data_IF_708729473971
#
_entry.id   IF_708729473971
#
_cell.length_a   1.000
_cell.length_b   1.000
_cell.length_c   1.000
_cell.angle_alpha   90.00
_cell.angle_beta   90.00
_cell.angle_gamma   90.00
#
_symmetry.space_group_name_H-M   'P 1'
#
loop_
_entity.id
_entity.type
_entity.pdbx_description
1 polymer ?
#
# COMPACT_ATOMS: atom_id res chain seq x y z
N UNK A 1 25.60 -6.98 1.45
CA UNK A 1 24.23 -5.83 2.30
C UNK A 1 24.12 -4.89 0.68
N UNK A 2 22.49 -5.93 0.24
CA UNK A 2 22.02 -5.10 -0.84
C UNK A 2 21.57 -4.03 -0.60
N UNK A 3 22.37 -2.63 -1.58
CA UNK A 3 21.78 -1.36 -1.26
C UNK A 3 20.37 -1.24 -2.02
N UNK A 4 19.07 -1.64 -0.98
CA UNK A 4 18.14 -0.79 -1.36
C UNK A 4 17.94 -0.07 -1.51
N UNK A 5 17.25 0.55 -2.54
CA UNK A 5 16.58 2.29 -2.75
C UNK A 5 15.79 2.11 -1.16
N UNK A 6 15.68 3.33 -0.15
CA UNK A 6 14.89 3.48 -0.01
C UNK A 6 13.26 4.17 -0.22
N UNK A 7 12.11 3.93 0.38
CA UNK A 7 10.63 3.56 -0.21
C UNK A 7 9.91 4.26 0.67
N UNK A 8 8.70 4.69 0.37
CA UNK A 8 7.88 5.48 1.62
C UNK A 8 6.75 4.17 1.47
N UNK A 9 6.46 4.03 2.31
CA UNK A 9 5.00 3.13 2.28
C UNK A 9 3.83 4.66 2.61
N UNK A 10 2.77 4.68 2.04
CA UNK A 10 1.58 5.21 2.36
C UNK A 10 0.49 4.38 2.10
N UNK A 11 -0.26 4.35 3.95
CA UNK A 11 -0.90 3.98 4.27
C UNK A 11 -2.47 4.62 4.80
N UNK A 12 -3.10 4.33 4.05
CA UNK A 12 -4.28 5.39 4.41
C UNK A 12 -5.27 4.17 5.15
N UNK A 13 -6.22 4.71 6.29
CA UNK A 13 -6.87 3.73 6.97
C UNK A 13 -8.20 5.00 7.48
N UNK A 14 -9.14 4.25 7.63
CA UNK A 14 -10.29 4.46 8.57
C UNK A 14 -11.46 3.83 9.08
N UNK A 15 -11.01 3.56 10.52
CA UNK A 15 -11.80 2.47 11.53
C UNK A 15 -11.46 0.97 11.54
N UNK A 16 -10.33 0.59 11.43
CA UNK A 16 -10.02 -0.70 10.91
C UNK A 16 -8.89 -1.11 11.41
N UNK A 17 -8.44 -0.72 12.62
CA UNK A 17 -7.44 -0.89 13.42
C UNK A 17 -6.63 -2.21 13.41
N UNK A 18 -7.30 -3.41 13.85
CA UNK A 18 -6.62 -4.44 13.98
C UNK A 18 -6.16 -4.81 12.55
N UNK A 19 -6.21 -4.30 11.22
CA UNK A 19 -5.99 -4.85 10.12
C UNK A 19 -4.80 -3.79 9.77
N UNK A 20 -5.09 -2.09 10.23
CA UNK A 20 -3.84 -1.44 10.00
C UNK A 20 -2.26 -2.15 11.35
N UNK A 21 -2.60 -2.68 12.22
CA UNK A 21 -1.39 -3.45 12.92
C UNK A 21 -0.92 -4.21 12.45
N UNK A 22 -1.45 -4.80 11.48
CA UNK A 22 -1.05 -6.07 10.91
C UNK A 22 -0.54 -5.60 9.50
N UNK A 23 -1.27 -4.54 8.89
CA UNK A 23 -0.11 -4.28 7.81
C UNK A 23 1.00 -3.56 7.80
N UNK A 24 1.16 -2.72 9.14
CA UNK A 24 2.41 -1.69 9.30
C UNK A 24 3.18 -2.81 10.06
N UNK A 25 3.04 -3.81 10.68
CA UNK A 25 3.44 -5.06 11.51
C UNK A 25 4.04 -5.41 10.24
N UNK A 26 3.81 -6.03 8.97
CA UNK A 26 4.30 -6.99 7.89
C UNK A 26 5.40 -6.15 7.76
N UNK A 27 5.28 -4.92 7.76
CA UNK A 27 6.48 -3.63 7.19
C UNK A 27 7.68 -4.07 8.03
N UNK A 28 7.12 -3.72 8.90
CA UNK A 28 8.15 -4.00 10.13
C UNK A 28 9.12 -5.35 10.04
N UNK A 29 8.12 -5.94 10.23
CA UNK A 29 9.11 -7.41 10.39
C UNK A 29 10.01 -7.63 8.95
N UNK A 30 9.70 -7.43 8.17
CA UNK A 30 10.33 -7.72 6.64
C UNK A 30 11.48 -6.10 6.66
N UNK A 31 11.07 -5.25 7.33
CA UNK A 31 11.86 -3.95 6.65
C UNK A 31 12.52 -3.46 7.76
N UNK A 32 11.91 -3.65 8.70
CA UNK A 32 12.20 -3.09 9.94
C UNK A 32 12.21 -1.58 9.85
N UNK A 33 12.95 -0.73 10.28
CA UNK A 33 12.93 0.60 9.58
C UNK A 33 13.87 1.45 8.53
N UNK A 34 14.09 0.13 7.80
CA UNK A 34 14.44 0.58 6.24
C UNK A 34 13.94 1.05 5.18
N UNK A 35 12.59 1.27 5.56
CA UNK A 35 11.71 2.30 4.66
C UNK A 35 11.27 3.04 5.45
N UNK A 36 10.48 4.33 4.81
CA UNK A 36 9.42 4.95 5.89
C UNK A 36 8.29 4.93 5.74
N UNK A 37 7.31 4.86 6.85
CA UNK A 37 5.74 4.27 6.93
C UNK A 37 5.33 5.92 6.58
N UNK A 38 3.80 6.81 5.97
CA UNK A 38 3.32 7.55 6.21
C UNK A 38 1.79 6.94 6.62
N UNK A 39 1.36 6.68 7.77
CA UNK A 39 -0.01 6.36 7.89
C UNK A 39 -0.79 7.92 7.81
N UNK A 40 -2.01 7.47 7.27
CA UNK A 40 -2.53 8.58 6.81
C UNK A 40 -4.71 7.84 7.32
N UNK A 41 -4.65 9.02 9.08
CA UNK A 41 -6.02 8.74 9.57
C UNK A 41 -7.13 9.61 8.71
N UNK A 42 -8.11 9.18 8.39
CA UNK A 42 -9.25 9.37 7.77
C UNK A 42 -10.68 9.48 8.51
N UNK A 43 -10.54 10.42 9.48
CA UNK A 43 -11.19 10.79 11.13
C UNK A 43 -11.66 9.44 11.49
N UNK A 44 -10.54 8.02 11.65
CA UNK A 44 -11.65 7.41 12.83
C UNK A 44 -12.20 7.66 13.49
N UNK A 45 -13.45 7.03 14.26
CA UNK A 45 -14.14 6.52 15.21
C UNK A 45 -13.83 5.50 16.54
N UNK A 46 -12.51 4.86 16.01
CA UNK A 46 -11.89 3.76 16.81
C UNK A 46 -10.84 4.47 17.43
N UNK A 47 -9.69 3.90 18.14
CA UNK A 47 -8.68 3.89 18.79
C UNK A 47 -7.77 3.83 17.66
N UNK A 48 -7.86 3.64 15.97
CA UNK A 48 -6.71 3.98 15.38
C UNK A 48 -6.25 5.21 15.29
N UNK A 49 -6.46 6.16 15.61
CA UNK A 49 -5.73 7.29 15.85
C UNK A 49 -4.69 7.17 17.02
N UNK A 50 -4.94 6.90 18.50
CA UNK A 50 -4.38 6.89 19.72
C UNK A 50 -3.37 6.17 19.13
N UNK A 51 -3.68 4.17 18.88
CA UNK A 51 -2.28 3.85 18.26
C UNK A 51 -1.41 4.33 17.50
N UNK A 52 -2.04 4.85 16.18
CA UNK A 52 -0.98 6.10 15.20
C UNK A 52 -0.03 6.48 16.37
N UNK A 53 -0.30 7.57 17.00
CA UNK A 53 0.29 8.44 17.60
C UNK A 53 1.36 7.80 18.64
N UNK A 54 1.08 6.84 19.11
CA UNK A 54 1.69 6.02 20.47
C UNK A 54 2.89 4.73 19.47
N UNK A 55 2.59 4.47 18.41
CA UNK A 55 3.57 3.61 17.49
C UNK A 55 4.44 4.65 16.45
N UNK A 56 3.95 5.76 16.38
CA UNK A 56 4.82 6.89 15.58
C UNK A 56 6.08 7.34 16.74
N UNK A 57 5.51 7.20 18.30
CA UNK A 57 6.72 8.17 19.15
C UNK A 57 7.56 7.27 18.82
N UNK A 58 8.73 8.49 19.12
CA UNK A 58 10.52 8.16 18.90
C UNK A 58 10.45 7.16 17.47
N UNK A 59 10.07 6.71 16.57
CA UNK A 59 10.29 6.58 15.07
C UNK A 59 10.69 8.00 14.43
N UNK A 60 11.78 8.32 13.90
CA UNK A 60 11.96 8.63 12.58
C UNK A 60 11.80 8.55 11.51
N UNK A 61 11.19 7.26 11.13
CA UNK A 61 11.21 6.76 9.83
C UNK A 61 9.51 6.79 9.99
N UNK A 62 8.72 6.55 10.92
CA UNK A 62 6.69 6.94 10.89
C UNK A 62 6.73 8.26 10.79
N UNK A 63 5.89 8.93 9.74
CA UNK A 63 5.02 10.04 9.46
C UNK A 63 3.89 9.84 9.55
N UNK A 64 3.00 10.39 10.09
CA UNK A 64 1.18 10.42 10.67
C UNK A 64 0.77 11.61 10.41
N UNK A 65 -0.53 11.42 9.80
CA UNK A 65 -1.51 12.36 8.99
C UNK A 65 -2.87 12.28 9.85
N UNK A 66 -3.57 13.18 10.67
CA UNK A 66 -4.68 12.98 10.91
C UNK A 66 -5.93 13.93 9.67
N UNK A 67 -7.08 13.01 9.54
CA UNK A 67 -8.03 14.21 9.17
C UNK A 67 -8.73 14.81 10.08
N UNK A 68 -8.48 15.66 10.35
CA UNK A 68 -9.35 16.71 11.49
C UNK A 68 -11.05 16.95 11.22
N UNK A 69 -10.96 16.86 9.85
CA UNK A 69 -12.53 17.74 9.81
C UNK A 69 -13.54 16.80 10.02
N UNK A 70 -13.88 15.55 10.33
CA UNK A 70 -14.83 14.98 11.16
C UNK A 70 -15.49 14.24 10.00
N UNK A 71 -15.31 14.06 8.88
CA UNK A 71 -15.47 13.99 7.31
C UNK A 71 -15.01 12.74 6.59
N UNK A 72 -15.07 12.48 6.04
CA UNK A 72 -14.34 11.65 5.16
C UNK A 72 -13.70 12.18 3.96
N UNK A 73 -12.68 11.81 4.05
CA UNK A 73 -12.18 12.67 2.59
C UNK A 73 -11.83 11.41 1.57
N UNK A 74 -11.55 10.14 2.20
CA UNK A 74 -10.92 9.48 0.92
C UNK A 74 -9.50 8.93 0.75
N UNK A 75 -10.00 7.83 -0.23
CA UNK A 75 -8.43 7.63 -1.12
C UNK A 75 -7.87 8.55 -1.69
N UNK A 76 -8.71 9.11 -2.54
CA UNK A 76 -8.09 10.13 -3.42
C UNK A 76 -7.33 11.24 -2.96
N UNK A 77 -8.28 11.79 -1.72
CA UNK A 77 -7.33 13.03 -1.18
C UNK A 77 -6.09 12.28 0.09
N UNK A 78 -6.06 11.45 0.18
CA UNK A 78 -5.20 11.27 0.96
C UNK A 78 -4.10 10.40 0.70
N UNK A 79 -3.95 9.95 -0.45
CA UNK A 79 -3.12 9.43 -1.57
C UNK A 79 -1.91 10.85 -1.97
N UNK A 80 -2.71 11.65 -2.56
CA UNK A 80 -2.16 13.69 -2.56
C UNK A 80 -1.01 13.99 -1.56
N UNK A 81 -2.15 13.66 -0.09
CA UNK A 81 -1.47 13.90 1.36
C UNK A 81 -0.25 12.89 1.22
N UNK A 82 -0.43 11.82 1.12
CA UNK A 82 1.18 10.81 1.49
C UNK A 82 2.08 11.38 0.60
N UNK A 83 1.37 11.14 -0.71
CA UNK A 83 2.32 11.56 -1.53
C UNK A 83 3.44 12.96 -1.55
N UNK A 84 2.77 14.04 -0.73
CA UNK A 84 3.64 15.57 -0.61
C UNK A 84 4.46 15.23 0.79
N UNK A 85 3.76 14.35 1.53
CA UNK A 85 4.65 13.80 2.93
C UNK A 85 5.68 13.12 2.51
N UNK A 86 5.52 11.97 1.84
CA UNK A 86 7.01 11.09 1.64
C UNK A 86 8.23 11.81 1.40
N UNK A 87 9.34 11.09 2.14
CA UNK A 87 10.42 11.99 1.92
C UNK A 87 11.43 11.32 1.18
N UNK A 88 11.51 9.86 0.84
CA UNK A 88 11.99 9.36 -0.42
C UNK A 88 11.19 9.55 -2.07
N UNK A 89 12.36 8.90 -3.47
CA UNK A 89 11.67 9.30 -4.52
C UNK A 89 10.76 8.57 -5.01
N UNK A 90 10.69 7.86 -4.23
CA UNK A 90 9.70 6.07 -4.79
C UNK A 90 8.33 6.08 -3.49
N UNK A 91 7.54 5.69 -4.06
CA UNK A 91 6.52 5.70 -3.11
C UNK A 91 5.62 4.53 -3.19
N UNK A 92 5.07 3.68 -2.35
CA UNK A 92 4.17 2.82 -2.60
C UNK A 92 2.84 3.00 -1.83
N UNK A 93 1.86 2.84 -2.58
CA UNK A 93 0.93 2.42 -2.04
C UNK A 93 0.23 1.31 -1.08
N UNK A 94 -0.49 1.04 -0.23
CA UNK A 94 -0.95 0.36 0.34
C UNK A 94 -1.81 0.63 1.26
N UNK A 95 -3.07 -0.36 1.23
CA UNK A 95 -4.13 -0.31 1.99
C UNK A 95 -3.77 -0.92 3.30
N UNK A 96 -4.39 -0.55 4.40
CA UNK A 96 -4.59 -0.38 6.02
C UNK A 96 -5.15 -2.46 5.88
N UNK A 97 -5.49 -2.96 5.01
CA UNK A 97 -6.21 -4.04 5.21
C UNK A 97 -5.13 -5.13 4.19
N UNK A 98 -3.63 -4.97 4.24
CA UNK A 98 -3.31 -5.76 2.90
C UNK A 98 -1.62 -5.65 3.61
N UNK A 99 -0.84 -7.09 3.59
CA UNK A 99 0.03 -7.20 4.45
C UNK A 99 0.94 -7.49 3.20
N UNK A 100 2.45 -7.03 3.35
CA UNK A 100 3.49 -7.05 2.43
C UNK A 100 4.22 -8.29 2.79
N UNK A 101 5.02 -8.69 1.39
CA UNK A 101 6.07 -9.82 1.95
C UNK A 101 7.47 -9.52 1.46
N UNK A 102 8.29 -10.48 1.83
CA UNK A 102 9.89 -10.22 1.99
C UNK A 102 10.69 -9.67 1.37
N UNK A 103 9.80 -9.99 0.00
CA UNK A 103 10.34 -9.85 -1.48
C UNK A 103 9.72 -8.62 -2.10
N UNK A 104 8.61 -8.32 -1.75
CA UNK A 104 7.60 -7.01 -1.97
C UNK A 104 8.75 -6.04 -2.76
N UNK A 105 9.30 -4.78 -1.92
CA UNK A 105 10.30 -3.94 -2.56
C UNK A 105 11.24 -4.03 -3.62
N UNK A 106 11.77 -5.73 -3.45
CA UNK A 106 12.73 -6.02 -3.86
C UNK A 106 11.96 -6.12 -5.49
N UNK A 107 11.01 -7.00 -5.67
CA UNK A 107 10.71 -7.51 -7.04
C UNK A 107 9.88 -6.22 -7.28
N UNK A 108 8.91 -5.28 -6.47
CA UNK A 108 8.52 -4.27 -6.88
C UNK A 108 9.53 -3.34 -8.06
N UNK A 109 10.50 -2.81 -7.10
CA UNK A 109 11.58 -2.38 -7.77
C UNK A 109 12.47 -2.91 -9.23
N UNK A 110 12.41 -3.62 -9.29
CA UNK A 110 13.20 -4.66 -10.03
C UNK A 110 12.75 -4.03 -11.60
N UNK A 111 11.24 -4.02 -11.59
CA UNK A 111 10.56 -3.57 -12.87
C UNK A 111 10.27 -1.80 -12.89
N UNK A 112 10.45 -1.27 -11.63
CA UNK A 112 10.12 0.01 -11.32
C UNK A 112 10.88 0.52 -12.89
N UNK A 113 10.36 2.06 -13.23
CA UNK A 113 11.40 2.75 -14.34
C UNK A 113 10.89 3.95 -14.41
N UNK A 114 11.54 5.27 -14.81
CA UNK A 114 10.79 6.44 -14.53
C UNK A 114 9.58 6.09 -15.88
N UNK A 115 8.36 6.72 -15.84
CA UNK A 115 7.58 6.76 -16.43
C UNK A 115 6.43 5.63 -16.09
N UNK A 116 6.34 4.58 -15.08
CA UNK A 116 5.92 3.02 -14.77
C UNK A 116 5.47 3.29 -13.73
N UNK A 117 4.20 2.63 -13.43
CA UNK A 117 3.56 2.30 -12.49
C UNK A 117 3.73 0.46 -12.22
N UNK A 118 4.19 0.21 -10.77
CA UNK A 118 4.26 -1.42 -10.85
C UNK A 118 3.15 -1.70 -9.76
N UNK A 119 2.47 -2.65 -10.49
CA UNK A 119 1.54 -3.17 -9.20
C UNK A 119 1.91 -4.57 -9.01
N UNK A 120 1.93 -5.14 -7.63
CA UNK A 120 2.15 -6.02 -6.98
C UNK A 120 0.65 -7.07 -7.43
N UNK A 121 1.17 -8.22 -7.31
CA UNK A 121 0.29 -9.62 -7.39
C UNK A 121 -0.16 -9.58 -6.30
N UNK A 122 -1.99 -9.41 -6.34
CA UNK A 122 -2.28 -9.85 -4.68
C UNK A 122 -2.75 -11.40 -4.75
N UNK A 123 -2.82 -11.86 -3.35
CA UNK A 123 -3.35 -12.98 -3.12
C UNK A 123 -4.96 -12.57 -1.94
N UNK A 124 -5.57 -12.74 -2.23
CA UNK A 124 -7.16 -12.14 -1.73
C UNK A 124 -7.96 -13.79 -1.64
N UNK A 125 -8.81 -13.58 -0.13
CA UNK A 125 -9.65 -14.31 -0.25
C UNK A 125 -10.44 -14.48 -1.25
N UNK A 126 -11.67 -15.28 -1.19
CA UNK A 126 -12.59 -15.67 -2.03
C UNK A 126 -13.88 -14.59 -2.19
N UNK A 127 -13.61 -13.30 -1.95
CA UNK A 127 -14.68 -12.05 -2.00
C UNK A 127 -15.02 -11.54 -3.45
N UNK A 128 -14.05 -11.59 -4.53
CA UNK A 128 -14.15 -11.00 -5.75
C UNK A 128 -13.90 -12.18 -6.74
N UNK A 129 -14.21 -12.16 -7.47
CA UNK A 129 -14.03 -13.64 -9.00
C UNK A 129 -12.51 -13.29 -9.16
N UNK A 130 -11.93 -14.12 -9.46
CA UNK A 130 -10.95 -14.29 -10.48
C UNK A 130 -10.60 -12.90 -11.33
N UNK A 131 -8.78 -12.43 -11.11
CA UNK A 131 -8.01 -11.57 -12.56
C UNK A 131 -7.25 -11.81 -12.71
N UNK A 132 -6.64 -11.08 -13.72
CA UNK A 132 -5.44 -11.30 -14.07
C UNK A 132 -4.46 -11.06 -13.32
N UNK A 133 -4.43 -10.06 -12.26
CA UNK A 133 -3.28 -9.37 -11.17
C UNK A 133 -3.70 -9.40 -9.82
N UNK A 134 -4.24 -11.22 -9.56
CA UNK A 134 -4.53 -11.33 -8.42
C UNK A 134 -4.72 -13.30 -8.73
N UNK A 135 -4.84 -13.50 -7.14
CA UNK A 135 -4.58 -15.13 -6.91
C UNK A 135 -5.78 -15.49 -5.92
N UNK A 136 -6.86 -16.32 -5.96
CA UNK A 136 -7.51 -15.99 -5.18
C UNK A 136 -7.44 -17.50 -4.54
N UNK A 137 -7.07 -16.98 -2.99
CA UNK A 137 -7.07 -18.28 -2.37
C UNK A 137 -6.82 -17.62 -0.34
N UNK A 138 -7.67 -18.73 0.00
CA UNK A 138 -8.33 -18.45 1.47
C UNK A 138 -6.95 -18.60 2.09
N UNK A 139 -6.54 -17.46 2.97
CA UNK A 139 -5.84 -17.54 3.94
C UNK A 139 -6.13 -17.10 5.76
N UNK A 140 -7.22 -17.07 5.69
CA UNK A 140 -7.94 -16.08 6.53
C UNK A 140 -8.56 -14.66 6.01
N UNK A 141 -9.79 -14.61 6.02
CA UNK A 141 -10.41 -12.97 6.13
C UNK A 141 -11.39 -12.27 7.28
N UNK A 142 -10.16 -12.63 8.32
CA UNK A 142 -10.22 -11.86 9.32
C UNK A 142 -8.63 -11.67 9.95
N UNK A 143 -8.51 -11.05 10.87
CA UNK A 143 -6.65 -11.03 11.40
C UNK A 143 -6.24 -12.29 12.06
N UNK A 144 -6.96 -12.86 12.98
CA UNK A 144 -6.91 -13.44 13.71
C UNK A 144 -6.61 -15.35 12.79
N UNK A 145 -7.54 -15.44 11.74
CA UNK A 145 -7.94 -16.39 10.90
C UNK A 145 -6.38 -16.40 10.23
N UNK A 146 -5.97 -15.04 9.20
CA UNK A 146 -4.52 -15.33 8.49
C UNK A 146 -3.59 -15.60 9.77
N UNK A 147 -3.52 -14.79 10.90
CA UNK A 147 -2.37 -14.95 11.61
C UNK A 147 -2.13 -16.37 11.85
N UNK A 148 -3.01 -16.72 11.95
CA UNK A 148 -3.02 -18.68 12.02
C UNK A 148 -2.25 -19.51 10.86
N UNK A 149 -2.48 -18.77 9.83
CA UNK A 149 -2.16 -19.47 8.48
C UNK A 149 -1.07 -18.68 7.97
N UNK A 150 -0.37 -17.72 8.67
CA UNK A 150 0.59 -17.07 8.51
C UNK A 150 1.99 -17.74 7.82
N UNK A 151 2.43 -18.85 8.24
CA UNK A 151 2.92 -20.05 7.71
C UNK A 151 2.78 -20.25 6.14
N UNK A 152 1.80 -20.67 6.19
CA UNK A 152 1.36 -21.62 4.71
C UNK A 152 1.64 -20.16 3.77
N UNK A 153 0.64 -18.63 4.41
CA UNK A 153 0.96 -17.75 3.19
C UNK A 153 2.52 -17.79 2.72
N UNK A 154 3.40 -17.71 3.59
CA UNK A 154 4.47 -17.12 3.50
C UNK A 154 5.25 -18.37 2.31
N UNK A 155 4.95 -19.75 2.85
CA UNK A 155 5.50 -20.97 2.03
C UNK A 155 4.35 -20.86 0.62
N UNK A 156 3.57 -20.38 0.25
CA UNK A 156 3.00 -20.19 -0.69
C UNK A 156 3.29 -19.24 -1.75
N UNK A 157 3.54 -17.95 -0.91
CA UNK A 157 4.29 -16.80 -1.37
C UNK A 157 5.44 -17.27 -1.88
N UNK A 158 6.67 -17.78 -1.41
CA UNK A 158 8.10 -18.38 -1.44
C UNK A 158 7.95 -19.56 -2.64
N UNK A 159 6.72 -20.19 -3.06
CA UNK A 159 6.70 -20.55 -4.47
C UNK A 159 7.18 -20.15 -5.50
N UNK A 160 7.74 -20.92 -6.42
CA UNK A 160 8.28 -20.92 -7.43
C UNK A 160 7.24 -20.11 -9.17
N UNK A 161 6.23 -20.64 -8.74
CA UNK A 161 4.54 -20.51 -9.23
C UNK A 161 4.10 -19.12 -9.27
N UNK A 162 4.83 -18.18 -8.04
CA UNK A 162 4.70 -16.51 -8.02
C UNK A 162 5.57 -15.80 -8.26
N UNK A 163 7.01 -16.36 -8.53
CA UNK A 163 8.39 -15.34 -8.56
C UNK A 163 8.40 -15.13 -10.33
N UNK A 164 8.60 -13.69 -10.46
CA UNK A 164 8.49 -12.94 -11.97
C UNK A 164 7.61 -13.16 -12.79
N UNK A 165 6.37 -12.83 -12.37
CA UNK A 165 5.38 -12.65 -13.60
C UNK A 165 5.87 -11.06 -14.36
N UNK A 166 6.37 -10.73 -14.99
CA UNK A 166 6.85 -9.75 -15.93
C UNK A 166 5.84 -9.62 -17.09
N UNK A 167 4.80 -9.50 -16.42
CA UNK A 167 3.36 -8.66 -17.09
C UNK A 167 3.32 -7.61 -17.45
N UNK A 168 2.89 -6.73 -18.33
CA UNK A 168 1.91 -5.89 -18.14
C UNK A 168 0.67 -6.17 -18.40
N UNK A 169 0.11 -5.11 -17.72
CA UNK A 169 -1.55 -5.50 -17.58
C UNK A 169 -2.35 -4.13 -17.38
N UNK A 170 -3.63 -4.20 -17.92
CA UNK A 170 -4.71 -3.03 -18.52
C UNK A 170 -5.24 -2.58 -17.03
N UNK A 171 -4.98 -3.23 -15.95
CA UNK A 171 -5.59 -2.70 -14.73
C UNK A 171 -4.43 -2.82 -13.75
N UNK A 172 -4.22 -1.68 -13.07
CA UNK A 172 -3.77 -1.17 -12.25
C UNK A 172 -4.55 -1.25 -10.52
N UNK A 173 -3.95 -2.28 -9.50
CA UNK A 173 -4.78 -1.96 -8.36
C UNK A 173 -3.94 -1.63 -6.96
N UNK A 174 -4.14 -1.31 -5.86
CA UNK A 174 -3.22 -1.45 -5.07
C UNK A 174 -2.82 -2.43 -4.46
N UNK A 175 -1.46 -2.88 -3.65
CA UNK A 175 -0.04 -2.38 -3.71
C UNK A 175 0.13 -2.28 -5.08
N UNK A 176 1.00 -0.41 -5.26
CA UNK A 176 1.58 -0.20 -6.16
C UNK A 176 2.38 0.57 -6.12
N UNK A 177 3.50 0.82 -6.62
CA UNK A 177 5.00 1.53 -6.61
C UNK A 177 4.96 2.49 -7.47
N UNK A 178 5.61 3.53 -7.77
CA UNK A 178 5.68 4.57 -8.88
C UNK A 178 6.81 5.85 -8.27
N UNK A 179 7.35 6.54 -8.86
CA UNK A 179 8.35 8.02 -8.87
C UNK A 179 7.06 8.81 -8.67
N UNK A 180 7.81 9.11 -7.09
CA UNK A 180 7.31 10.35 -7.12
C UNK A 180 7.01 11.92 -7.66
N UNK A 181 8.23 12.01 -8.51
CA UNK A 181 8.05 12.66 -9.51
C UNK A 181 7.02 12.88 -10.48
N UNK A 182 7.16 11.34 -11.16
CA UNK A 182 6.23 11.20 -12.02
C UNK A 182 4.68 11.37 -11.63
N UNK A 183 4.66 10.93 -10.51
CA UNK A 183 3.09 11.35 -10.26
C UNK A 183 2.53 12.81 -10.10
N UNK A 184 3.68 13.68 -9.52
CA UNK A 184 3.04 14.93 -9.33
C UNK A 184 3.43 15.55 -10.98
N UNK A 185 3.88 14.98 -11.66
CA UNK A 185 4.30 16.17 -12.51
C UNK A 185 2.74 15.52 -14.24
N UNK A 186 2.20 14.31 -13.39
CA UNK A 186 0.41 14.27 -14.21
C UNK A 186 -0.30 15.42 -13.29
N UNK A 187 -0.05 16.17 -12.09
CA UNK A 187 -0.85 17.22 -11.00
C UNK A 187 -1.65 16.07 -10.28
N UNK A 188 -1.17 14.73 -9.77
CA UNK A 188 -1.52 14.17 -8.97
C UNK A 188 -3.03 13.34 -9.32
N UNK A 189 -4.24 13.00 -8.33
CA UNK A 189 -5.43 12.62 -8.70
C UNK A 189 -6.22 13.78 -8.42
N UNK A 190 -7.45 13.47 -9.86
CA UNK A 190 -8.38 14.38 -9.80
C UNK A 190 -9.35 14.36 -8.49
N UNK A 191 -9.39 15.68 -7.96
CA UNK A 191 -10.55 15.30 -6.55
C UNK A 191 -11.89 15.09 -6.96
N UNK A 192 -12.28 15.22 -8.04
CA UNK A 192 -13.85 15.37 -8.78
C UNK A 192 -14.24 13.83 -8.69
N UNK A 193 -13.16 12.91 -8.11
CA UNK A 193 -13.21 11.21 -7.55
C UNK A 193 -13.42 11.22 -6.10
N UNK A 194 -13.52 12.13 -5.48
CA UNK A 194 -13.06 12.32 -4.25
C UNK A 194 -14.76 11.77 -3.37
N UNK A 195 -14.92 11.21 -2.46
CA UNK A 195 -13.99 10.62 -1.81
C UNK A 195 -13.02 9.05 -2.37
N UNK A 196 -13.83 8.37 -2.89
CA UNK A 196 -13.51 7.63 -3.80
C UNK A 196 -14.03 7.12 -4.91
N UNK A 197 -14.03 6.34 -6.16
CA UNK A 197 -14.06 5.83 -7.02
C UNK A 197 -13.98 6.26 -8.11
N UNK A 198 -12.77 5.44 -9.56
CA UNK A 198 -12.55 5.62 -10.50
C UNK A 198 -11.38 6.52 -10.47
N UNK A 199 -10.59 7.08 -9.07
CA UNK A 199 -9.93 7.91 -9.12
C UNK A 199 -8.47 7.16 -9.65
N UNK A 200 -8.20 5.65 -9.62
CA UNK A 200 -7.30 4.81 -9.96
C UNK A 200 -7.39 5.21 -11.74
N UNK A 201 -8.44 4.76 -12.22
CA UNK A 201 -8.75 4.89 -13.86
C UNK A 201 -8.69 6.13 -14.44
N UNK A 202 -8.68 7.14 -14.05
CA UNK A 202 -8.51 8.74 -14.18
C UNK A 202 -7.07 8.76 -14.05
N UNK A 203 -6.11 8.79 -13.00
CA UNK A 203 -4.57 8.60 -12.77
C UNK A 203 -4.37 7.97 -13.82
N UNK A 204 -4.24 6.19 -14.03
CA UNK A 204 -3.64 5.69 -14.84
C UNK A 204 -4.00 6.24 -16.50
N UNK A 205 -4.82 6.83 -16.55
CA UNK A 205 -5.37 7.15 -18.28
C UNK A 205 -4.53 8.71 -18.18
N UNK A 206 -4.81 9.38 -16.99
CA UNK A 206 -3.55 10.52 -18.15
C UNK A 206 -2.30 10.18 -17.70
N UNK A 207 -1.76 9.32 -16.96
CA UNK A 207 -0.49 8.84 -16.94
C UNK A 207 0.29 7.96 -18.16
N UNK A 208 -1.11 7.49 -19.29
CA UNK A 208 -0.64 6.48 -20.37
C UNK A 208 -0.62 7.47 -21.90
N UNK A 209 -1.35 8.76 -21.61
CA UNK A 209 -1.66 9.96 -22.38
C UNK A 209 -0.33 10.80 -22.43
#
# INVERSE_FOLDING_TARGET
MTNYQRITFVIPCRSNLPYLQQAVGSIEEHYGSEHDIVILDDASDDNSWEWIESYADGKDNIITYRNDSGDRVGHTVLYDVGFKLAKTPIVSILHSDMVVTPMYVQNTLKHLTPMSVVSATRIEPPLHPPGPEKYVRNFGMEVDEFTNQKDEFLEFVNSKELIDRDKTSIGIFAPWVMYKEDFTSIGGHDFLFAPMELEDYDLFNRFHL
#
